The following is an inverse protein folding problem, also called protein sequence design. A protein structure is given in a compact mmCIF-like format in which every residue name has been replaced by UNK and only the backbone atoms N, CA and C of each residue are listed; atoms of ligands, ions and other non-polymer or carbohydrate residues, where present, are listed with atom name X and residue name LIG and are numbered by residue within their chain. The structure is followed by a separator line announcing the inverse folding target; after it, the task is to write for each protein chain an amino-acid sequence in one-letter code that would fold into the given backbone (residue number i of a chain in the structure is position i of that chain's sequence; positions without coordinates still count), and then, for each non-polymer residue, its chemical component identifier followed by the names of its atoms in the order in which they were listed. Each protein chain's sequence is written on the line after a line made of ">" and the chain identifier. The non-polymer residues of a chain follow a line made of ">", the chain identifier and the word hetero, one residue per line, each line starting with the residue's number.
data_IF_367368500276
#
_entry.id   IF_367368500276
#
_cell.length_a   1.000
_cell.length_b   1.000
_cell.length_c   1.000
_cell.angle_alpha   90.00
_cell.angle_beta   90.00
_cell.angle_gamma   90.00
#
_symmetry.space_group_name_H-M   'P 1'
#
loop_
_entity.id
_entity.type
_entity.pdbx_description
1 polymer ?
#
# COMPACT_ATOMS: atom_id res chain seq x y z
N UNK A 1 11.77 12.67 -11.60
CA UNK A 1 11.04 11.40 -12.22
C UNK A 1 10.15 11.10 -10.38
N UNK A 2 9.22 11.05 -9.84
CA UNK A 2 9.49 10.44 -8.35
C UNK A 2 8.84 8.76 -8.91
N UNK A 3 10.06 8.12 -8.48
CA UNK A 3 9.68 6.63 -8.43
C UNK A 3 9.30 6.14 -7.62
N UNK A 4 7.68 5.40 -8.43
CA UNK A 4 6.97 4.94 -7.49
C UNK A 4 7.25 3.35 -6.70
N UNK A 5 7.49 3.89 -5.86
CA UNK A 5 8.38 2.46 -4.98
C UNK A 5 7.54 1.52 -4.50
N UNK A 6 6.20 1.94 -3.74
CA UNK A 6 5.30 0.96 -3.44
C UNK A 6 4.08 1.72 -4.33
N UNK A 7 3.57 -0.10 -4.60
CA UNK A 7 2.38 -0.56 -5.51
C UNK A 7 1.08 -1.15 -4.84
N UNK A 8 0.80 -0.37 -3.95
CA UNK A 8 -0.46 -0.44 -2.97
C UNK A 8 -1.72 -0.26 -3.46
N UNK A 9 -1.26 1.02 -4.82
CA UNK A 9 -2.78 1.24 -5.38
C UNK A 9 -2.93 -0.23 -6.26
N UNK A 10 -1.76 -0.62 -7.05
CA UNK A 10 -2.12 -1.61 -7.88
C UNK A 10 -3.04 -3.27 -7.13
N UNK A 11 -2.26 -3.37 -5.86
CA UNK A 11 -2.46 -4.61 -5.01
C UNK A 11 -4.17 -4.51 -4.47
N UNK A 12 -4.04 -3.00 -4.41
CA UNK A 12 -5.51 -2.86 -4.33
C UNK A 12 -6.46 -3.23 -5.13
N UNK A 13 -6.35 -2.72 -6.14
CA UNK A 13 -7.59 -2.78 -7.25
C UNK A 13 -7.28 -4.20 -7.58
N UNK A 14 -6.28 -5.31 -7.56
CA UNK A 14 -5.76 -6.63 -7.62
C UNK A 14 -6.90 -7.74 -6.86
N UNK A 15 -6.93 -7.10 -5.41
CA UNK A 15 -7.63 -7.33 -4.38
C UNK A 15 -9.22 -7.18 -4.24
N UNK A 16 -9.33 -6.38 -5.28
CA UNK A 16 -11.16 -5.29 -5.10
C UNK A 16 -11.35 -4.76 -3.60
N UNK A 17 -10.33 -4.12 -3.36
CA UNK A 17 -10.04 -3.30 -2.01
C UNK A 17 -10.29 -1.79 -2.15
N UNK A 18 -11.12 -1.33 -1.05
CA UNK A 18 -11.20 0.28 -1.84
C UNK A 18 -9.78 0.83 -0.61
N UNK A 19 -9.75 2.46 -0.70
CA UNK A 19 -8.81 3.10 0.21
C UNK A 19 -9.12 2.71 1.90
N UNK A 20 -10.76 3.12 1.93
CA UNK A 20 -11.48 3.33 3.34
C UNK A 20 -11.51 2.17 3.67
N UNK A 21 -11.60 0.68 2.79
CA UNK A 21 -11.51 -0.44 3.25
C UNK A 21 -10.48 -0.63 3.91
N UNK A 22 -9.05 -0.40 3.55
CA UNK A 22 -7.83 -0.59 4.13
C UNK A 22 -7.43 0.35 5.54
N UNK A 23 -8.28 1.50 5.45
CA UNK A 23 -7.78 2.43 6.58
C UNK A 23 -8.74 2.23 7.85
N UNK A 24 -9.88 1.11 7.31
CA UNK A 24 -10.79 0.58 8.61
C UNK A 24 -10.03 -0.31 8.93
N UNK A 25 -9.26 -1.13 8.28
CA UNK A 25 -8.40 -2.42 8.91
C UNK A 25 -7.42 -1.89 9.35
N UNK A 26 -6.35 -0.67 9.47
CA UNK A 26 -5.56 -0.49 10.42
C UNK A 26 -5.58 0.62 10.98
N UNK A 27 -6.90 0.99 11.03
CA UNK A 27 -7.11 2.11 12.02
C UNK A 27 -6.47 3.48 11.72
N UNK A 28 -6.58 3.70 10.53
CA UNK A 28 -5.64 4.93 10.01
C UNK A 28 -7.01 5.49 9.25
N UNK A 29 -6.34 6.70 9.06
CA UNK A 29 -7.12 8.27 8.00
C UNK A 29 -6.93 7.32 6.79
N UNK A 30 -8.52 7.63 5.73
CA UNK A 30 -8.26 7.21 4.37
C UNK A 30 -7.61 8.81 3.64
N UNK A 31 -7.03 9.46 4.36
CA UNK A 31 -5.99 10.46 3.50
C UNK A 31 -4.77 9.82 3.44
N UNK A 32 -4.58 9.21 4.59
CA UNK A 32 -3.09 8.67 4.82
C UNK A 32 -2.92 7.39 3.79
N UNK A 33 -4.05 6.25 3.67
CA UNK A 33 -3.54 5.39 2.80
C UNK A 33 -3.55 6.13 1.20
N UNK A 34 -4.46 7.07 0.89
CA UNK A 34 -4.37 7.67 -0.36
C UNK A 34 -3.09 8.57 -1.04
N UNK A 35 -2.36 9.07 0.04
CA UNK A 35 -1.03 9.82 0.22
C UNK A 35 -0.12 8.20 -0.31
N UNK A 36 -0.12 7.41 0.39
CA UNK A 36 0.35 5.96 0.35
C UNK A 36 0.32 5.38 -0.99
N UNK A 37 -0.95 5.24 -1.80
CA UNK A 37 -1.54 5.34 -3.35
C UNK A 37 -0.47 5.80 -3.78
N UNK A 38 -0.64 7.24 -3.42
CA UNK A 38 0.07 7.90 -4.80
C UNK A 38 1.42 8.01 -4.59
N UNK A 39 1.87 7.50 -4.01
CA UNK A 39 3.49 7.28 -3.45
C UNK A 39 3.99 8.90 -3.30
N UNK A 40 3.49 9.84 -2.92
CA UNK A 40 3.29 11.28 -1.82
C UNK A 40 3.80 10.86 -0.68
N UNK A 41 3.52 10.12 0.52
CA UNK A 41 4.78 9.71 1.31
C UNK A 41 4.84 8.06 1.54
N UNK A 42 5.27 7.47 2.05
CA UNK A 42 5.66 6.07 2.11
C UNK A 42 5.23 5.90 3.41
N UNK A 43 4.61 4.16 3.18
CA UNK A 43 3.86 3.55 4.75
C UNK A 43 5.27 3.26 5.59
N UNK A 44 5.20 3.49 6.31
CA UNK A 44 6.45 2.51 7.64
C UNK A 44 6.26 1.47 6.90
N UNK A 45 7.89 0.43 7.73
CA UNK A 45 8.07 -0.88 7.26
C UNK A 45 6.86 -1.46 8.22
N UNK A 46 6.21 -1.08 9.48
CA UNK A 46 5.22 -1.84 10.20
C UNK A 46 4.52 -1.98 9.36
N UNK A 47 3.81 -0.61 8.54
CA UNK A 47 2.64 -0.46 8.23
C UNK A 47 2.49 -1.35 6.80
N UNK A 48 3.72 -1.42 6.24
CA UNK A 48 3.62 -2.32 5.11
C UNK A 48 3.40 -3.75 5.43
N UNK A 49 4.43 -4.24 6.50
CA UNK A 49 3.64 -5.35 6.61
C UNK A 49 2.16 -5.47 7.61
N UNK A 50 1.65 -4.41 8.15
CA UNK A 50 0.39 -4.60 8.09
C UNK A 50 -0.75 -4.87 7.02
N UNK A 51 -0.08 -3.97 6.06
CA UNK A 51 -0.90 -4.37 4.84
C UNK A 51 -0.72 -5.23 4.26
N UNK A 52 0.35 -6.26 4.01
CA UNK A 52 0.49 -7.08 3.73
C UNK A 52 -0.12 -8.22 3.94
N UNK A 53 -0.70 -8.40 5.61
CA UNK A 53 -1.19 -9.56 6.39
C UNK A 53 -2.36 -8.76 6.21
N UNK A 54 -3.20 -7.61 6.05
CA UNK A 54 -4.64 -7.00 5.16
C UNK A 54 -5.14 -7.76 3.87
N UNK A 55 -4.46 -7.54 3.40
CA UNK A 55 -4.37 -8.27 2.16
C UNK A 55 -3.57 -9.44 1.30
N UNK A 56 -3.59 -10.33 2.19
CA UNK A 56 -2.82 -11.62 2.17
C UNK A 56 -2.31 -11.74 0.87
N UNK A 57 -1.22 -10.96 0.97
CA UNK A 57 0.11 -10.88 0.45
C UNK A 57 1.35 -11.22 0.66
N UNK A 58 2.51 -11.61 0.29
CA UNK A 58 3.93 -11.06 0.32
C UNK A 58 3.95 -9.16 0.54
N UNK A 59 5.16 -8.94 1.39
CA UNK A 59 5.11 -7.48 1.37
C UNK A 59 6.31 -7.06 0.36
N UNK A 60 6.79 -8.12 -0.54
CA UNK A 60 7.30 -7.87 -1.42
C UNK A 60 6.81 -7.39 -2.84
N UNK A 61 5.34 -7.99 -2.55
CA UNK A 61 4.51 -7.50 -3.72
C UNK A 61 4.20 -6.66 -3.49
N UNK A 62 4.11 -5.55 -2.36
CA UNK A 62 3.46 -4.44 -2.29
C UNK A 62 4.36 -3.00 -2.70
N UNK A 63 6.11 -3.36 -3.65
CA UNK A 63 7.14 -3.00 -3.69
C UNK A 63 7.27 -3.06 -4.82
N UNK A 64 7.71 -1.82 -5.75
CA UNK A 64 7.88 -2.28 -7.44
C UNK A 64 9.49 -2.67 -7.11
N UNK A 65 9.95 -3.84 -7.97
CA UNK A 65 11.65 -4.10 -8.09
C UNK A 65 12.12 -3.21 -8.77
N UNK A 66 13.52 -2.93 -7.86
CA UNK A 66 14.07 -1.53 -8.15
C UNK A 66 15.03 -2.56 -9.42
N UNK A 67 14.67 -3.61 -9.93
CA UNK A 67 16.00 -3.99 -10.89
C UNK A 67 15.05 -4.74 -11.86
N UNK A 68 15.21 -4.41 -12.95
CA UNK A 68 14.61 -5.77 -14.18
C UNK A 68 15.40 -6.94 -14.15
#
# INVERSE_FOLDING_TARGET
>A
MRKNINRLKVVLAEKNRTNRWLAAQLGKNEATISKWCTNSTQPSLSDLVAIAKCLEVDTKDLLHSINE
#
